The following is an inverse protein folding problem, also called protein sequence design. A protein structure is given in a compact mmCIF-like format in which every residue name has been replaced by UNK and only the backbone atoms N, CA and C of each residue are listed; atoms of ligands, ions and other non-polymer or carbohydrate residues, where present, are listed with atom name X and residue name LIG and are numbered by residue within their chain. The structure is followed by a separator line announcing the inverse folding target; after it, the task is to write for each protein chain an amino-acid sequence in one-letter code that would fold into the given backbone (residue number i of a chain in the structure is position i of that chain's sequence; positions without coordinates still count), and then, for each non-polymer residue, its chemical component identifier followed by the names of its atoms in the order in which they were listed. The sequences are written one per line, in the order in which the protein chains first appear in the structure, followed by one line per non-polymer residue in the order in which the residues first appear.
data_IF_604133911310
#
_entry.id   IF_604133911310
#
_cell.length_a   1.000
_cell.length_b   1.000
_cell.length_c   1.000
_cell.angle_alpha   90.00
_cell.angle_beta   90.00
_cell.angle_gamma   90.00
#
_symmetry.space_group_name_H-M   'P 1'
#
loop_
_entity.id
_entity.type
_entity.pdbx_description
1 polymer ?
#
# COMPACT_ATOMS: atom_id res chain seq x y z
N UNK A 1 -15.54 -10.15 -35.72
CA UNK A 1 -15.35 -8.95 -34.41
C UNK A 1 -15.71 -9.43 -33.15
N UNK A 2 -14.59 -9.95 -32.33
CA UNK A 2 -14.67 -10.36 -30.75
C UNK A 2 -14.94 -9.09 -30.16
N UNK A 3 -16.33 -9.02 -29.18
CA UNK A 3 -16.45 -7.98 -27.99
C UNK A 3 -15.47 -8.43 -27.01
N UNK A 4 -14.45 -8.03 -26.36
CA UNK A 4 -14.28 -8.67 -25.00
C UNK A 4 -15.22 -8.01 -24.31
N UNK A 5 -15.74 -8.81 -23.52
CA UNK A 5 -16.01 -8.00 -22.31
C UNK A 5 -15.03 -7.69 -20.83
N UNK A 6 -14.80 -6.84 -20.57
CA UNK A 6 -13.63 -6.85 -19.47
C UNK A 6 -14.66 -7.17 -18.13
N UNK A 7 -14.25 -8.50 -17.84
CA UNK A 7 -14.44 -9.09 -16.71
C UNK A 7 -14.24 -8.80 -15.33
N UNK A 8 -13.77 -7.44 -15.30
CA UNK A 8 -13.01 -6.86 -13.73
C UNK A 8 -13.91 -5.60 -13.65
N UNK A 9 -14.91 -5.14 -14.37
CA UNK A 9 -15.85 -4.23 -14.14
C UNK A 9 -17.01 -4.56 -12.80
N UNK A 10 -17.12 -5.85 -12.56
CA UNK A 10 -17.70 -6.11 -11.36
C UNK A 10 -17.22 -6.54 -9.85
N UNK A 11 -16.63 -5.12 -8.98
CA UNK A 11 -16.62 -5.33 -7.64
C UNK A 11 -15.43 -4.78 -7.77
N UNK A 12 -15.16 -3.74 -8.81
CA UNK A 12 -14.32 -2.52 -8.06
C UNK A 12 -15.11 -1.35 -7.66
N UNK A 13 -15.96 -1.76 -7.21
CA UNK A 13 -16.72 -0.43 -6.50
C UNK A 13 -15.21 -0.21 -4.99
N UNK A 14 -14.98 0.79 -5.28
CA UNK A 14 -13.94 1.09 -4.29
C UNK A 14 -14.62 0.86 -2.67
N UNK A 15 -13.09 -0.57 -1.84
CA UNK A 15 -14.27 -1.00 -0.93
C UNK A 15 -13.87 0.65 0.08
N UNK A 16 -15.26 0.80 -0.10
CA UNK A 16 -15.97 2.29 1.00
C UNK A 16 -16.73 0.89 1.48
N UNK A 17 -16.58 0.76 2.97
CA UNK A 17 -17.15 -0.15 3.41
C UNK A 17 -19.22 -0.32 3.51
N UNK A 18 -20.09 -1.02 3.05
CA UNK A 18 -20.87 -0.90 2.70
C UNK A 18 -21.84 0.02 3.61
N UNK A 19 -21.64 -0.76 4.95
CA UNK A 19 -22.18 0.34 6.13
C UNK A 19 -22.09 2.07 6.20
N UNK A 20 -21.10 2.48 5.48
CA UNK A 20 -20.50 3.67 5.21
C UNK A 20 -20.88 4.10 3.75
N UNK A 21 -22.00 4.03 2.73
CA UNK A 21 -22.33 4.03 1.70
C UNK A 21 -22.48 6.02 1.75
N UNK A 22 -21.34 6.78 2.04
CA UNK A 22 -20.87 8.10 1.36
C UNK A 22 -22.12 8.20 0.36
N UNK A 23 -23.36 9.00 0.63
CA UNK A 23 -24.21 9.24 -0.27
C UNK A 23 -24.05 8.90 -1.88
N UNK A 24 -24.53 8.53 -2.53
CA UNK A 24 -24.26 7.88 -4.27
C UNK A 24 -24.05 9.34 -5.11
N UNK A 25 -24.42 10.61 -4.54
CA UNK A 25 -24.20 11.70 -4.80
C UNK A 25 -22.90 12.28 -3.98
N UNK A 26 -21.84 11.74 -4.13
CA UNK A 26 -20.50 12.19 -3.88
C UNK A 26 -20.08 13.64 -4.90
N UNK A 27 -20.94 14.72 -4.75
CA UNK A 27 -20.31 16.13 -4.97
C UNK A 27 -19.05 15.55 -5.16
N UNK A 28 -18.21 15.59 -6.14
CA UNK A 28 -16.64 15.19 -6.23
C UNK A 28 -15.96 16.88 -5.82
N UNK A 29 -16.44 17.47 -4.77
CA UNK A 29 -15.56 18.39 -4.66
C UNK A 29 -14.11 18.35 -3.99
N UNK A 30 -13.78 16.23 -4.12
CA UNK A 30 -12.35 16.64 -3.54
C UNK A 30 -11.56 16.64 -4.49
N UNK A 31 -10.15 17.12 -4.33
CA UNK A 31 -8.81 17.10 -5.17
C UNK A 31 -8.62 14.99 -5.30
N UNK A 32 -8.63 15.21 -6.55
CA UNK A 32 -8.37 13.67 -6.76
C UNK A 32 -7.04 14.27 -7.61
N UNK A 33 -5.57 13.50 -6.86
CA UNK A 33 -4.50 13.26 -7.58
C UNK A 33 -4.04 12.00 -7.53
N UNK A 34 -3.57 11.23 -8.67
CA UNK A 34 -3.33 10.33 -9.00
C UNK A 34 -2.03 9.87 -9.94
N UNK A 35 -1.26 9.10 -9.08
CA UNK A 35 0.30 8.46 -9.28
C UNK A 35 0.14 7.21 -9.96
N UNK A 36 1.22 6.81 -10.75
CA UNK A 36 1.54 5.44 -11.71
C UNK A 36 2.94 5.29 -11.50
N UNK A 37 3.56 4.29 -11.26
CA UNK A 37 4.87 3.97 -11.90
C UNK A 37 5.12 3.95 -13.50
N UNK A 38 6.40 4.02 -13.80
CA UNK A 38 6.10 3.96 -15.06
C UNK A 38 6.22 2.54 -15.79
N UNK A 39 4.94 2.03 -15.33
CA UNK A 39 4.77 0.45 -16.07
C UNK A 39 3.40 0.71 -16.83
N UNK A 40 3.42 0.60 -17.79
CA UNK A 40 1.66 0.02 -18.54
C UNK A 40 0.67 -0.64 -17.62
N UNK A 41 1.28 -1.73 -17.32
CA UNK A 41 0.18 -2.50 -15.97
C UNK A 41 -0.38 -1.08 -14.99
N UNK A 42 0.42 -0.79 -14.42
CA UNK A 42 0.19 0.13 -13.18
C UNK A 42 -0.32 1.60 -13.91
N UNK A 43 0.50 1.76 -15.25
CA UNK A 43 -0.89 3.19 -15.69
C UNK A 43 -2.29 2.89 -15.62
N UNK A 44 -2.75 1.38 -16.79
CA UNK A 44 -3.94 0.68 -16.88
C UNK A 44 -4.54 0.55 -15.64
N UNK A 45 -3.90 0.01 -14.74
CA UNK A 45 -4.63 -0.17 -13.55
C UNK A 45 -5.51 0.79 -12.66
N UNK A 46 -4.21 2.01 -12.80
CA UNK A 46 -5.01 3.20 -12.02
C UNK A 46 -5.88 4.38 -13.24
N UNK A 47 -6.35 3.97 -14.05
CA UNK A 47 -6.73 4.23 -15.37
C UNK A 47 -8.34 3.51 -14.94
N UNK A 48 -8.41 2.37 -15.00
CA UNK A 48 -9.03 1.46 -15.01
C UNK A 48 -10.08 1.32 -13.38
N UNK A 49 -9.45 2.02 -12.11
CA UNK A 49 -9.64 2.65 -10.81
C UNK A 49 -10.37 3.96 -11.04
N UNK A 50 -9.82 4.96 -12.02
CA UNK A 50 -10.68 5.87 -12.52
C UNK A 50 -11.69 5.55 -12.77
N UNK A 51 -11.78 4.63 -13.64
CA UNK A 51 -13.05 4.63 -14.72
C UNK A 51 -14.12 3.92 -13.81
N UNK A 52 -13.74 2.98 -13.15
CA UNK A 52 -14.54 2.79 -12.02
C UNK A 52 -15.68 3.96 -10.96
N UNK A 53 -14.45 4.93 -10.17
CA UNK A 53 -14.55 5.70 -9.32
C UNK A 53 -15.65 7.11 -10.24
N UNK A 54 -15.19 7.22 -11.72
CA UNK A 54 -16.16 8.53 -12.38
C UNK A 54 -16.87 8.45 -12.93
N UNK A 55 -16.77 6.72 -13.15
CA UNK A 55 -18.61 6.84 -13.97
C UNK A 55 -19.88 7.01 -13.02
N UNK A 56 -19.26 7.01 -12.01
CA UNK A 56 -20.65 7.72 -10.99
C UNK A 56 -21.45 9.21 -10.92
N UNK A 57 -20.30 9.86 -11.60
CA UNK A 57 -21.30 10.98 -12.02
C UNK A 57 -19.36 12.26 -12.17
N UNK A 58 -18.88 11.98 -12.92
CA UNK A 58 -17.69 12.99 -13.22
C UNK A 58 -17.63 13.38 -14.45
N UNK A 59 -17.83 14.84 -14.73
CA UNK A 59 -17.20 15.01 -16.09
C UNK A 59 -16.06 16.01 -15.69
N UNK A 60 -15.55 15.26 -16.36
CA UNK A 60 -13.68 15.78 -15.89
C UNK A 60 -12.71 14.56 -16.05
N UNK A 61 -11.71 14.56 -16.95
CA UNK A 61 -10.84 13.82 -16.81
C UNK A 61 -9.54 14.22 -15.88
N UNK A 62 -9.13 13.27 -14.80
CA UNK A 62 -8.21 13.81 -14.05
C UNK A 62 -7.03 12.51 -14.90
N UNK A 63 -5.62 12.98 -14.90
CA UNK A 63 -4.94 12.55 -15.26
C UNK A 63 -4.22 11.93 -14.70
N UNK A 64 -3.68 10.72 -14.91
CA UNK A 64 -2.88 9.50 -14.43
C UNK A 64 -1.17 10.60 -14.32
N UNK A 65 -0.29 11.09 -13.02
CA UNK A 65 0.57 11.43 -13.27
C UNK A 65 1.89 10.23 -12.45
N UNK A 66 2.06 10.30 -14.28
CA UNK A 66 3.97 8.92 -14.32
C UNK A 66 4.58 9.32 -13.38
N UNK A 67 5.63 8.64 -12.67
CA UNK A 67 6.60 9.16 -11.49
C UNK A 67 7.69 8.86 -13.16
N UNK A 68 8.67 9.37 -13.13
CA UNK A 68 10.03 9.12 -13.64
C UNK A 68 10.72 8.32 -12.84
N UNK A 69 11.26 7.34 -13.47
CA UNK A 69 12.26 6.01 -12.36
C UNK A 69 13.04 6.72 -11.70
N UNK A 70 13.83 7.44 -11.86
CA UNK A 70 14.64 8.29 -11.60
C UNK A 70 14.31 9.22 -9.65
N UNK A 71 12.69 9.33 -9.96
CA UNK A 71 12.41 9.58 -8.87
C UNK A 71 11.01 8.93 -8.20
N UNK A 72 10.77 7.62 -8.11
CA UNK A 72 10.14 6.76 -8.32
C UNK A 72 9.60 6.23 -6.93
N UNK A 73 8.99 7.42 -5.96
CA UNK A 73 8.92 6.57 -4.82
C UNK A 73 8.12 5.06 -4.53
N UNK A 74 7.26 5.14 -5.35
CA UNK A 74 6.39 4.02 -5.58
C UNK A 74 7.20 2.46 -6.51
N UNK A 75 8.39 2.93 -6.88
CA UNK A 75 9.01 1.62 -6.83
C UNK A 75 10.99 1.65 -7.11
N UNK A 76 11.17 1.60 -5.65
CA UNK A 76 12.96 1.94 -5.58
C UNK A 76 13.76 0.83 -6.08
N UNK A 77 13.03 -0.31 -6.94
CA UNK A 77 13.75 -1.04 -7.67
C UNK A 77 14.02 -0.30 -8.94
N UNK A 78 13.79 0.85 -8.77
CA UNK A 78 14.62 1.34 -10.85
C UNK A 78 15.47 2.32 -10.17
N UNK A 79 14.97 2.91 -9.29
CA UNK A 79 15.78 4.24 -8.87
C UNK A 79 17.36 3.83 -8.02
N UNK A 80 17.12 2.42 -6.68
CA UNK A 80 18.09 2.25 -5.94
C UNK A 80 18.39 0.53 -6.33
N UNK A 81 17.77 0.04 -7.09
CA UNK A 81 18.00 -1.46 -7.88
C UNK A 81 19.80 -1.75 -7.03
N UNK A 82 20.52 -1.19 -7.26
CA UNK A 82 21.91 -1.38 -7.28
C UNK A 82 22.10 -1.96 -5.38
N UNK A 83 21.64 -0.75 -4.72
CA UNK A 83 21.98 -0.85 -2.99
C UNK A 83 21.17 -2.05 -2.91
N UNK A 84 19.59 -1.89 -2.42
CA UNK A 84 18.82 -2.99 -2.53
C UNK A 84 19.19 -4.32 -2.96
N UNK A 85 19.72 -4.51 -4.24
CA UNK A 85 20.65 -6.29 -4.48
C UNK A 85 21.94 -6.32 -3.93
N UNK A 86 23.02 -5.36 -3.30
CA UNK A 86 23.94 -5.53 -2.49
C UNK A 86 23.33 -5.91 -1.11
N UNK A 87 22.22 -5.53 -0.41
CA UNK A 87 21.92 -6.16 0.91
C UNK A 87 20.94 -7.19 0.68
N UNK A 88 20.54 -7.26 -0.32
CA UNK A 88 19.84 -8.71 -0.65
C UNK A 88 21.09 -9.93 -0.78
N UNK A 89 22.27 -9.32 -1.19
CA UNK A 89 23.38 -10.27 -1.35
C UNK A 89 23.72 -10.21 0.05
N UNK A 90 23.99 -9.36 1.11
CA UNK A 90 23.87 -9.39 2.28
C UNK A 90 23.09 -10.90 3.30
N UNK A 91 22.36 -10.68 2.94
CA UNK A 91 21.06 -11.73 3.98
C UNK A 91 21.38 -13.10 3.48
N UNK A 92 21.55 -12.98 2.13
CA UNK A 92 21.61 -14.49 1.39
C UNK A 92 23.22 -15.24 1.64
N UNK A 93 23.79 -14.12 2.13
CA UNK A 93 25.35 -14.32 2.83
C UNK A 93 25.15 -15.41 4.09
N UNK A 94 24.01 -14.71 4.77
CA UNK A 94 23.89 -15.40 6.03
C UNK A 94 23.80 -16.89 6.45
N UNK A 95 24.24 -17.66 6.91
CA UNK A 95 24.44 -19.43 6.90
C UNK A 95 23.09 -19.97 7.45
N UNK A 96 21.89 -19.35 8.04
CA UNK A 96 20.35 -19.79 7.99
C UNK A 96 19.72 -19.62 6.83
N UNK A 97 19.84 -18.68 5.92
CA UNK A 97 19.04 -18.47 4.51
C UNK A 97 19.84 -19.48 3.99
N UNK A 98 21.59 -19.88 3.55
CA UNK A 98 21.84 -20.82 2.49
C UNK A 98 21.39 -22.54 3.17
N UNK A 99 21.16 -22.64 4.29
CA UNK A 99 20.81 -23.97 4.15
C UNK A 99 19.08 -23.87 3.94
N UNK A 100 18.31 -23.22 4.85
CA UNK A 100 16.92 -22.93 4.18
C UNK A 100 16.84 -22.70 2.65
N UNK A 101 17.87 -22.00 2.21
CA UNK A 101 17.53 -22.18 0.34
C UNK A 101 17.92 -23.41 -0.28
N UNK A 102 19.17 -24.04 0.34
CA UNK A 102 19.73 -25.75 -0.15
C UNK A 102 18.74 -26.55 0.42
N UNK A 103 18.01 -26.90 1.57
CA UNK A 103 17.24 -27.89 1.82
C UNK A 103 15.96 -27.94 1.75
N UNK A 104 15.56 -26.51 1.58
CA UNK A 104 13.81 -25.90 0.92
C UNK A 104 14.22 -25.49 -0.89
N UNK A 105 14.77 -24.70 -0.83
CA UNK A 105 14.67 -24.09 -2.09
C UNK A 105 15.26 -24.86 -3.29
N UNK A 106 16.32 -25.82 -2.84
CA UNK A 106 17.06 -27.09 -3.78
C UNK A 106 16.24 -27.97 -4.55
N UNK A 107 15.33 -28.49 -3.94
CA UNK A 107 14.65 -29.72 -3.82
C UNK A 107 13.79 -28.63 -5.03
N UNK A 108 12.54 -27.65 -4.48
CA UNK A 108 12.05 -26.96 -5.65
C UNK A 108 12.33 -26.11 -6.93
N UNK A 109 13.75 -25.68 -6.74
CA UNK A 109 14.47 -25.58 -8.17
C UNK A 109 14.09 -27.03 -8.79
N UNK A 110 14.80 -27.97 -8.67
CA UNK A 110 14.98 -29.15 -9.47
C UNK A 110 13.27 -29.57 -9.65
N UNK A 111 12.60 -29.66 -8.73
CA UNK A 111 10.70 -29.89 -9.05
C UNK A 111 10.50 -28.88 -10.22
N UNK A 112 10.68 -27.56 -10.29
CA UNK A 112 10.55 -26.36 -11.04
C UNK A 112 11.53 -26.69 -12.83
N UNK A 113 12.29 -27.10 -12.26
CA UNK A 113 13.37 -27.42 -13.46
C UNK A 113 13.25 -28.57 -14.31
N UNK A 114 12.63 -29.55 -13.67
CA UNK A 114 11.82 -30.99 -14.25
C UNK A 114 10.68 -30.39 -15.11
N UNK A 115 9.67 -30.01 -14.21
CA UNK A 115 8.45 -29.17 -15.40
C UNK A 115 8.47 -28.63 -16.48
N UNK A 116 9.68 -27.67 -16.80
CA UNK A 116 9.89 -26.76 -17.84
C UNK A 116 11.29 -26.35 -17.83
N UNK A 117 12.59 -27.03 -18.49
CA UNK A 117 13.74 -26.30 -18.84
C UNK A 117 14.07 -24.94 -19.21
N UNK A 118 12.98 -24.71 -19.57
CA UNK A 118 13.01 -23.65 -20.92
C UNK A 118 12.42 -22.31 -20.02
N UNK A 119 11.52 -22.60 -18.96
CA UNK A 119 10.69 -21.37 -18.18
C UNK A 119 11.94 -21.55 -16.62
N UNK A 120 12.09 -22.64 -16.31
CA UNK A 120 12.47 -22.27 -14.90
C UNK A 120 14.37 -23.31 -15.02
N UNK A 121 14.65 -22.51 -15.97
CA UNK A 121 16.30 -23.07 -15.90
C UNK A 121 17.16 -23.22 -14.90
N UNK A 122 17.86 -24.01 -14.39
CA UNK A 122 18.86 -24.20 -13.31
C UNK A 122 19.58 -23.38 -13.71
N UNK A 123 20.53 -22.61 -12.69
CA UNK A 123 21.33 -21.43 -12.48
C UNK A 123 22.98 -21.98 -12.83
N UNK A 124 23.08 -21.91 -14.42
CA UNK A 124 24.77 -22.16 -14.99
C UNK A 124 25.35 -20.96 -14.53
N UNK A 125 25.91 -20.54 -12.83
CA UNK A 125 26.34 -19.55 -12.96
C UNK A 125 25.78 -18.38 -12.38
N UNK A 126 24.12 -18.40 -12.84
CA UNK A 126 23.89 -17.29 -12.37
C UNK A 126 22.42 -17.45 -10.87
N UNK A 127 21.71 -16.76 -10.67
CA UNK A 127 20.51 -16.72 -9.56
C UNK A 127 19.40 -17.00 -10.16
N UNK A 128 18.81 -18.45 -9.66
CA UNK A 128 17.61 -18.87 -9.79
C UNK A 128 16.33 -17.83 -9.40
N UNK A 129 15.57 -17.74 -10.69
CA UNK A 129 14.94 -16.24 -10.61
C UNK A 129 13.42 -16.80 -9.95
N UNK A 130 12.99 -17.18 -8.69
CA UNK A 130 12.34 -17.24 -7.82
C UNK A 130 10.64 -16.32 -8.20
N UNK A 131 10.92 -15.38 -8.03
CA UNK A 131 10.06 -14.27 -8.60
C UNK A 131 9.37 -14.27 -9.84
N UNK A 132 9.59 -14.99 -11.09
CA UNK A 132 9.45 -15.68 -12.11
C UNK A 132 8.53 -16.93 -11.80
N UNK A 133 9.22 -17.65 -11.47
CA UNK A 133 8.76 -19.07 -10.99
C UNK A 133 7.35 -18.64 -10.08
N UNK A 134 6.77 -17.96 -9.15
CA UNK A 134 6.03 -17.31 -8.18
C UNK A 134 5.03 -16.97 -9.20
N UNK A 135 5.50 -16.24 -9.65
CA UNK A 135 4.37 -15.09 -10.77
C UNK A 135 3.69 -16.28 -12.00
N UNK A 136 4.30 -17.32 -12.26
CA UNK A 136 3.57 -18.05 -13.30
C UNK A 136 2.45 -18.93 -12.72
N UNK A 137 2.84 -19.30 -11.41
CA UNK A 137 1.61 -19.91 -10.69
C UNK A 137 0.87 -18.75 -10.41
N UNK A 138 0.97 -17.75 -9.56
CA UNK A 138 0.13 -16.68 -9.51
C UNK A 138 -1.16 -16.34 -10.78
N UNK A 139 0.04 -16.03 -11.99
CA UNK A 139 -0.41 -15.85 -13.09
C UNK A 139 -2.20 -17.14 -13.78
N UNK A 140 -1.43 -18.29 -13.58
CA UNK A 140 -1.93 -19.45 -13.81
C UNK A 140 -3.46 -19.57 -12.99
N UNK A 141 -2.81 -19.70 -11.47
CA UNK A 141 -4.69 -19.57 -10.63
C UNK A 141 -5.13 -18.21 -10.86
N UNK A 142 -4.86 -17.17 -11.33
CA UNK A 142 -5.61 -15.82 -11.51
C UNK A 142 -6.43 -15.61 -12.94
N UNK A 143 -6.29 -16.52 -13.61
CA UNK A 143 -6.54 -16.95 -15.19
C UNK A 143 -7.79 -18.11 -15.07
N UNK A 144 -8.02 -18.56 -13.55
CA UNK A 144 -8.46 -20.04 -13.65
C UNK A 144 -8.09 -21.25 -14.42
N UNK A 145 -6.85 -20.96 -14.44
CA UNK A 145 -6.62 -21.82 -15.45
C UNK A 145 -6.58 -23.34 -14.40
N UNK A 146 -6.82 -24.73 -15.22
CA UNK A 146 -7.21 -25.96 -14.58
C UNK A 146 -5.66 -26.22 -14.43
N UNK A 147 -5.19 -26.14 -13.07
CA UNK A 147 -3.84 -26.84 -12.30
C UNK A 147 -4.05 -28.07 -12.08
N UNK A 148 -3.04 -29.19 -11.85
CA UNK A 148 -3.16 -30.39 -11.32
C UNK A 148 -3.17 -30.17 -10.04
N UNK A 149 -3.76 -30.80 -9.15
CA UNK A 149 -3.45 -30.83 -7.71
C UNK A 149 -1.65 -31.01 -7.38
N UNK A 150 -0.98 -31.56 -8.00
CA UNK A 150 0.98 -31.91 -8.01
C UNK A 150 1.16 -30.24 -8.06
N UNK A 151 0.82 -29.58 -9.73
CA UNK A 151 1.29 -28.36 -9.67
C UNK A 151 0.80 -27.28 -8.71
N UNK A 152 -0.25 -27.73 -8.35
CA UNK A 152 -1.10 -26.14 -7.02
C UNK A 152 -0.26 -26.86 -5.55
N UNK A 153 0.10 -28.13 -5.34
CA UNK A 153 1.02 -27.91 -4.60
C UNK A 153 2.40 -27.22 -4.33
N UNK A 154 2.91 -27.39 -5.91
CA UNK A 154 4.38 -26.60 -6.27
C UNK A 154 4.26 -25.57 -6.16
N UNK A 155 3.43 -25.15 -6.76
CA UNK A 155 3.26 -23.72 -7.02
C UNK A 155 3.06 -22.45 -5.66
N UNK A 156 1.72 -23.59 -4.40
CA UNK A 156 1.98 -22.62 -3.07
C UNK A 156 3.17 -23.03 -2.69
N UNK A 157 4.05 -24.24 -3.12
CA UNK A 157 5.32 -24.34 -1.97
C UNK A 157 6.43 -23.01 -2.72
N UNK A 158 6.43 -22.80 -4.17
CA UNK A 158 7.16 -21.75 -4.55
C UNK A 158 7.05 -20.47 -4.07
N UNK A 159 5.62 -20.42 -4.01
CA UNK A 159 4.97 -19.11 -3.40
C UNK A 159 5.28 -18.93 -2.43
N UNK A 160 5.30 -20.02 -1.11
CA UNK A 160 5.75 -19.35 0.36
C UNK A 160 7.47 -19.46 0.79
N UNK A 161 8.16 -20.59 -0.53
CA UNK A 161 8.86 -20.22 -0.41
C UNK A 161 10.04 -18.66 -0.80
N UNK A 162 8.69 -17.75 -1.66
CA UNK A 162 9.59 -16.48 -2.27
C UNK A 162 9.12 -15.48 -0.88
N UNK A 163 7.83 -15.63 -0.64
CA UNK A 163 7.53 -14.95 0.69
C UNK A 163 8.36 -14.82 1.71
N UNK A 164 8.94 -16.28 2.02
CA UNK A 164 9.73 -16.45 3.34
C UNK A 164 11.05 -15.50 2.54
N UNK A 165 11.52 -15.68 1.60
CA UNK A 165 12.57 -15.04 0.91
C UNK A 165 12.64 -13.64 1.18
N UNK A 166 11.71 -13.04 1.00
CA UNK A 166 10.99 -11.61 0.94
C UNK A 166 11.27 -11.50 2.31
N UNK A 167 10.78 -12.12 3.68
CA UNK A 167 10.73 -11.86 4.95
C UNK A 167 11.99 -11.49 5.79
N UNK A 168 13.07 -12.56 4.57
CA UNK A 168 13.97 -12.55 5.34
C UNK A 168 15.26 -10.84 4.91
N UNK A 169 14.49 -10.76 3.39
CA UNK A 169 15.09 -9.06 2.78
C UNK A 169 14.87 -8.08 3.60
N UNK A 170 12.93 -8.29 3.93
CA UNK A 170 12.70 -7.28 4.63
C UNK A 170 12.85 -7.15 6.04
N UNK A 171 13.24 -8.32 6.76
CA UNK A 171 14.09 -8.05 8.05
C UNK A 171 15.19 -7.65 8.11
N UNK A 172 15.95 -6.61 7.32
CA UNK A 172 16.79 -5.80 7.57
C UNK A 172 16.72 -4.38 7.21
N UNK A 173 17.25 -3.83 8.25
CA UNK A 173 16.46 -2.35 7.99
C UNK A 173 17.09 -1.44 7.38
N UNK A 174 18.09 -1.67 6.79
CA UNK A 174 18.17 -0.88 5.76
C UNK A 174 17.87 -1.11 4.20
N UNK A 175 17.82 -2.48 3.85
CA UNK A 175 16.76 -2.74 2.72
C UNK A 175 15.45 -2.20 3.00
N UNK A 176 14.91 -2.30 3.99
CA UNK A 176 13.60 -1.63 4.27
C UNK A 176 13.27 0.06 4.26
N UNK A 177 14.72 0.74 4.87
CA UNK A 177 14.67 2.18 4.63
C UNK A 177 14.75 2.58 3.21
N UNK A 178 15.44 2.02 2.62
CA UNK A 178 15.67 2.29 1.38
C UNK A 178 14.36 2.21 0.03
N UNK A 179 13.84 0.64 0.32
CA UNK A 179 12.87 0.35 -0.52
C UNK A 179 11.29 1.26 0.14
N UNK A 180 10.81 1.26 1.44
CA UNK A 180 9.77 2.05 1.79
C UNK A 180 10.10 3.14 2.60
N UNK A 181 10.88 3.87 3.01
CA UNK A 181 11.14 4.86 3.67
C UNK A 181 10.81 6.07 2.31
N UNK A 182 10.82 5.91 1.84
CA UNK A 182 10.72 7.31 1.11
C UNK A 182 8.83 7.76 1.11
N UNK A 183 8.57 6.54 1.18
CA UNK A 183 6.77 6.35 0.58
C UNK A 183 6.13 6.46 2.39
N UNK A 184 6.75 6.05 2.66
CA UNK A 184 5.64 6.47 4.46
C UNK A 184 6.50 7.81 4.10
N UNK A 185 7.26 8.54 4.14
CA UNK A 185 7.53 9.76 4.68
C UNK A 185 6.24 10.78 3.56
N UNK A 186 5.99 10.25 2.10
CA UNK A 186 4.97 10.78 1.63
C UNK A 186 3.42 10.81 2.16
N UNK A 187 3.40 9.62 2.76
CA UNK A 187 2.22 9.10 2.88
C UNK A 187 1.31 10.04 4.69
N UNK A 188 3.06 10.20 5.52
CA UNK A 188 2.88 11.73 6.15
C UNK A 188 2.94 12.80 5.92
N UNK A 189 3.57 13.24 4.91
CA UNK A 189 3.00 14.38 4.11
C UNK A 189 1.55 14.60 3.70
N UNK A 190 0.91 13.54 3.17
CA UNK A 190 -0.19 14.00 2.76
C UNK A 190 -1.13 13.55 3.87
N UNK A 191 -0.82 13.00 5.06
CA UNK A 191 -1.96 13.12 6.28
C UNK A 191 -1.24 14.07 7.01
N UNK A 192 -0.45 14.85 7.24
CA UNK A 192 -0.26 16.00 7.70
C UNK A 192 -0.86 17.41 7.10
N UNK A 193 -0.53 17.52 5.72
CA UNK A 193 -0.70 18.47 4.83
C UNK A 193 -2.49 18.61 4.81
N UNK A 194 -3.21 17.52 5.59
CA UNK A 194 -4.68 17.43 5.28
C UNK A 194 -5.11 18.75 6.66
N UNK A 195 -4.39 18.98 7.40
CA UNK A 195 -4.61 19.91 8.68
C UNK A 195 -4.48 21.58 8.00
N UNK A 196 -3.82 21.80 6.67
CA UNK A 196 -3.80 22.77 5.91
C UNK A 196 -4.43 23.05 5.12
N UNK A 197 -5.84 22.97 4.86
CA UNK A 197 -7.00 23.48 5.29
C UNK A 197 -7.74 24.08 6.11
N UNK A 198 -6.62 24.90 6.82
CA UNK A 198 -7.48 25.63 7.67
C UNK A 198 -8.55 26.87 7.37
N UNK A 199 -9.51 27.35 8.35
CA UNK A 199 -10.50 27.81 7.90
C UNK A 199 -9.69 28.77 6.76
N UNK A 200 -10.70 29.30 5.84
CA UNK A 200 -9.66 30.54 4.59
C UNK A 200 -10.02 31.73 5.34
N UNK A 201 -8.74 31.62 6.11
CA UNK A 201 -8.64 33.15 6.57
C UNK A 201 -7.30 33.92 6.10
N UNK A 202 -7.54 34.52 4.65
CA UNK A 202 -6.79 35.02 4.16
C UNK A 202 -6.99 35.47 2.40
N UNK A 203 -8.00 36.41 2.25
CA UNK A 203 -8.20 37.75 1.56
C UNK A 203 -7.66 37.11 0.37
N UNK A 204 -8.30 36.61 -0.97
CA UNK A 204 -9.03 37.60 -1.98
C UNK A 204 -10.13 37.49 -2.24
N UNK A 205 -10.34 38.83 -2.50
CA UNK A 205 -11.89 40.17 -2.31
C UNK A 205 -12.76 39.11 -4.17
N UNK A 206 -12.94 37.87 -3.72
CA UNK A 206 -14.07 37.57 -5.14
C UNK A 206 -15.36 37.72 -4.11
N UNK A 207 -16.08 39.42 -4.49
CA UNK A 207 -17.66 39.46 -3.96
C UNK A 207 -18.03 38.80 -4.70
N UNK A 208 -18.95 37.76 -4.32
CA UNK A 208 -20.34 37.47 -4.74
C UNK A 208 -20.47 35.59 -4.27
N UNK A 209 -19.29 35.15 -4.03
CA UNK A 209 -20.43 33.77 -3.46
C UNK A 209 -20.08 33.59 -2.06
N UNK A 210 -21.55 33.49 -1.64
CA UNK A 210 -22.14 33.56 -0.19
C UNK A 210 -21.37 32.06 0.38
N UNK A 211 -20.75 31.83 1.51
CA UNK A 211 -20.93 31.23 2.42
C UNK A 211 -21.16 29.76 2.72
N UNK A 212 -20.31 29.17 1.87
CA UNK A 212 -20.26 27.42 2.24
C UNK A 212 -18.51 27.21 2.34
N UNK A 213 -18.12 27.44 3.17
CA UNK A 213 -16.41 27.44 3.38
C UNK A 213 -16.47 25.98 3.63
N UNK A 214 -16.54 25.31 2.61
CA UNK A 214 -16.57 23.31 2.97
C UNK A 214 -14.65 23.48 2.74
N UNK A 215 -14.00 22.34 3.35
CA UNK A 215 -12.33 22.05 3.80
C UNK A 215 -13.12 20.73 2.65
N UNK A 216 -12.32 21.00 1.20
CA UNK A 216 -12.40 20.47 0.12
C UNK A 216 -11.73 18.84 0.60
N UNK A 217 -12.60 17.36 0.74
CA UNK A 217 -11.58 16.88 1.01
C UNK A 217 -10.85 16.08 0.00
N UNK A 218 -9.46 15.88 0.30
CA UNK A 218 -8.39 15.12 -0.54
C UNK A 218 -8.05 13.73 -0.92
N UNK A 219 -7.56 13.01 -2.05
CA UNK A 219 -7.75 11.60 -2.43
C UNK A 219 -6.52 11.81 -3.14
N UNK A 220 -5.64 10.94 -2.26
CA UNK A 220 -4.64 10.58 -3.02
C UNK A 220 -4.27 9.22 -3.31
N UNK A 221 -4.48 8.66 -4.78
CA UNK A 221 -4.07 7.21 -5.63
C UNK A 221 -2.92 7.54 -6.20
N UNK A 222 -2.58 5.94 -5.78
CA UNK A 222 -0.95 5.74 -6.12
C UNK A 222 -1.06 3.95 -6.73
N UNK A 223 -0.59 3.82 -7.73
CA UNK A 223 -0.64 2.71 -8.65
C UNK A 223 0.53 1.97 -8.52
N UNK A 224 1.22 0.73 -7.74
CA UNK A 224 2.44 0.58 -7.44
C UNK A 224 1.92 -1.24 -7.41
N UNK A 225 2.99 -1.83 -6.95
CA UNK A 225 3.34 -3.50 -7.49
C UNK A 225 2.88 -4.21 -5.73
N UNK A 226 2.90 -5.19 -6.18
CA UNK A 226 3.13 -6.10 -4.93
C UNK A 226 3.93 -6.02 -3.64
N UNK A 227 5.23 -5.82 -4.45
CA UNK A 227 6.19 -5.86 -3.67
C UNK A 227 6.29 -4.16 -2.73
N UNK A 228 6.17 -3.68 -3.09
CA UNK A 228 5.22 -2.10 -2.42
C UNK A 228 4.88 -2.42 -1.51
N UNK A 229 3.66 -3.25 -1.47
CA UNK A 229 2.37 -3.71 -0.78
C UNK A 229 2.73 -4.44 0.18
N UNK A 230 3.39 -5.33 -0.06
CA UNK A 230 4.58 -5.91 0.93
C UNK A 230 5.26 -5.27 1.49
N UNK A 231 6.19 -4.45 1.41
CA UNK A 231 7.10 -3.94 2.37
C UNK A 231 6.23 -3.00 3.41
N UNK A 232 5.16 -2.02 2.55
CA UNK A 232 4.44 -1.59 2.91
C UNK A 232 3.93 -1.85 4.99
N UNK A 233 3.02 -3.42 4.55
CA UNK A 233 2.77 -4.49 5.87
C UNK A 233 4.05 -5.18 6.20
N UNK A 234 4.91 -5.18 5.89
CA UNK A 234 6.31 -5.40 6.83
C UNK A 234 6.42 -4.00 7.50
N UNK A 235 6.77 -3.06 7.22
CA UNK A 235 7.16 -2.00 7.62
C UNK A 235 5.87 -1.41 9.00
N UNK A 236 5.07 -2.19 8.75
CA UNK A 236 3.63 -1.89 9.58
C UNK A 236 3.55 -3.21 10.49
N UNK A 237 4.54 -3.68 10.43
CA UNK A 237 4.58 -4.73 11.37
C UNK A 237 2.81 -5.46 10.97
N UNK A 238 2.00 -5.94 9.82
CA UNK A 238 0.72 -5.98 9.77
C UNK A 238 1.02 -8.14 10.09
N UNK A 239 -0.25 -8.00 10.92
CA UNK A 239 -0.28 -9.39 11.47
C UNK A 239 -0.61 -10.67 10.72
N UNK A 240 -1.26 -9.85 9.11
CA UNK A 240 -1.59 -10.98 8.33
C UNK A 240 -0.17 -11.74 7.60
N UNK A 241 0.73 -10.87 7.83
CA UNK A 241 2.31 -11.45 7.47
C UNK A 241 2.47 -12.69 8.39
N UNK A 242 1.83 -13.37 9.53
CA UNK A 242 2.37 -14.04 10.39
C UNK A 242 2.15 -15.14 9.53
N UNK A 243 1.27 -15.60 8.87
CA UNK A 243 1.00 -16.85 8.34
C UNK A 243 1.96 -17.31 7.11
N UNK A 244 3.26 -16.48 6.82
CA UNK A 244 4.23 -16.62 5.67
C UNK A 244 3.93 -16.94 4.68
N UNK A 245 2.85 -17.21 4.09
CA UNK A 245 1.89 -17.46 2.55
C UNK A 245 1.69 -16.24 1.97
N UNK A 246 1.31 -15.04 2.67
CA UNK A 246 0.94 -13.88 2.48
C UNK A 246 1.50 -13.18 1.23
N UNK A 247 1.04 -13.38 -0.06
CA UNK A 247 1.58 -12.28 -1.37
C UNK A 247 0.61 -11.38 -1.91
N UNK A 248 0.60 -10.32 -1.67
CA UNK A 248 -0.40 -9.19 -2.13
C UNK A 248 -1.11 -9.51 -3.23
N UNK A 249 -2.68 -9.83 -3.69
CA UNK A 249 -3.25 -10.46 -4.55
C UNK A 249 -3.38 -8.98 -5.99
N UNK A 250 -3.63 -9.70 -7.13
CA UNK A 250 -4.11 -8.59 -7.84
C UNK A 250 -5.23 -7.84 -7.81
N UNK A 251 -4.74 -6.33 -7.26
CA UNK A 251 -5.88 -5.46 -7.16
C UNK A 251 -5.70 -4.91 -5.27
N UNK A 252 -4.78 -5.38 -4.70
CA UNK A 252 -4.97 -5.55 -3.51
C UNK A 252 -4.73 -3.83 -3.32
N UNK A 253 -5.00 -3.46 -2.12
CA UNK A 253 -4.80 -1.82 -2.28
C UNK A 253 -4.69 -1.65 -0.38
N UNK A 254 -3.96 -0.90 0.20
CA UNK A 254 -3.81 -0.38 0.89
C UNK A 254 -4.35 1.27 1.35
N UNK A 255 -5.03 1.60 2.49
CA UNK A 255 -5.81 2.96 2.61
C UNK A 255 -5.45 3.44 4.14
N UNK A 256 -5.33 4.53 3.45
CA UNK A 256 -4.84 5.63 4.87
C UNK A 256 -5.97 6.84 4.68
N UNK A 257 -6.91 6.74 5.88
CA UNK A 257 -7.92 7.67 5.82
C UNK A 257 -7.44 8.65 7.25
N UNK A 258 -7.62 9.94 7.01
CA UNK A 258 -7.13 11.02 8.19
C UNK A 258 -8.39 11.26 8.50
N UNK A 259 -8.85 11.21 10.28
CA UNK A 259 -9.80 11.79 10.92
C UNK A 259 -9.10 12.95 12.07
N UNK A 260 -9.90 13.68 11.93
CA UNK A 260 -9.38 14.58 12.95
C UNK A 260 -10.55 14.39 13.97
N UNK A 261 -9.86 14.29 15.38
CA UNK A 261 -10.34 14.02 16.62
C UNK A 261 -11.43 15.10 17.31
N UNK A 262 -11.78 15.92 16.42
CA UNK A 262 -12.42 17.15 16.89
C UNK A 262 -13.34 17.13 18.05
N UNK A 263 -13.03 17.58 18.84
CA UNK A 263 -13.84 17.19 20.58
C UNK A 263 -15.38 16.70 20.29
N UNK A 264 -15.74 16.00 21.08
CA UNK A 264 -17.71 15.99 20.84
C UNK A 264 -17.75 16.49 21.64
N UNK A 265 -18.49 17.73 21.10
CA UNK A 265 -19.48 18.74 21.78
C UNK A 265 -21.01 17.22 22.54
N UNK A 266 -20.31 17.30 23.60
CA UNK A 266 -20.71 16.20 24.59
C UNK A 266 -22.07 17.07 25.21
N UNK A 267 -23.35 16.69 24.99
CA UNK A 267 -24.32 17.25 24.98
C UNK A 267 -24.65 18.38 26.37
N UNK A 268 -25.19 19.23 26.41
CA UNK A 268 -24.81 20.39 27.24
C UNK A 268 -24.48 19.79 28.89
N UNK A 269 -23.13 20.00 29.48
CA UNK A 269 -23.06 20.13 30.72
C UNK A 269 -22.80 21.80 31.35
N UNK A 270 -23.06 22.65 31.62
CA UNK A 270 -23.34 23.86 32.04
C UNK A 270 -22.23 23.91 32.64
N UNK A 271 -21.26 24.93 32.67
CA UNK A 271 -19.73 25.10 32.81
C UNK A 271 -19.99 25.92 34.56
N UNK A 272 -19.83 25.28 35.44
CA UNK A 272 -18.98 25.63 37.14
C UNK A 272 -17.85 26.40 36.66
N UNK A 273 -17.94 28.04 37.08
CA UNK A 273 -16.81 28.37 37.12
C UNK A 273 -15.77 28.03 37.64
N UNK A 274 -14.91 27.92 37.11
CA UNK A 274 -13.54 27.19 37.80
C UNK A 274 -12.17 28.28 36.96
N UNK A 275 -11.43 29.46 37.04
CA UNK A 275 -10.34 29.67 35.99
C UNK A 275 -9.62 28.69 36.51
N UNK A 276 -8.94 27.88 35.01
CA UNK A 276 -8.00 27.18 35.26
C UNK A 276 -7.99 26.88 34.15
N UNK A 277 -6.09 27.24 33.69
CA UNK A 277 -5.73 27.39 32.44
C UNK A 277 -5.94 26.37 31.46
N UNK A 278 -6.47 26.68 29.96
CA UNK A 278 -6.76 26.54 28.87
C UNK A 278 -5.45 25.98 28.59
N UNK A 279 -5.12 24.71 28.89
CA UNK A 279 -4.22 23.31 27.65
C UNK A 279 -5.35 23.57 26.69
N UNK A 280 -4.70 24.36 25.37
CA UNK A 280 -5.77 24.05 24.44
C UNK A 280 -5.68 22.74 23.42
N UNK A 281 -6.70 22.35 23.44
CA UNK A 281 -7.24 20.93 23.14
C UNK A 281 -6.95 21.02 21.84
N UNK A 282 -6.14 21.39 21.25
CA UNK A 282 -5.63 20.99 19.29
C UNK A 282 -6.11 19.33 19.29
N UNK A 283 -7.33 18.92 18.65
CA UNK A 283 -7.73 17.82 18.27
C UNK A 283 -6.41 17.62 17.08
N UNK A 284 -6.21 16.08 18.26
CA UNK A 284 -5.27 15.29 17.13
C UNK A 284 -5.78 14.91 15.91
N UNK A 285 -4.41 14.47 15.01
CA UNK A 285 -4.95 13.46 13.64
C UNK A 285 -5.01 11.97 14.17
N UNK A 286 -6.10 11.17 13.80
CA UNK A 286 -5.69 10.01 13.89
C UNK A 286 -5.64 9.61 12.43
N UNK A 287 -4.74 8.42 11.87
CA UNK A 287 -5.03 7.29 10.81
C UNK A 287 -5.78 6.06 10.62
N UNK A 288 -6.33 5.88 10.30
CA UNK A 288 -7.33 4.28 9.73
C UNK A 288 -6.65 3.77 8.35
N UNK A 289 -5.90 2.92 8.73
CA UNK A 289 -5.52 2.02 7.78
C UNK A 289 -6.14 0.77 7.82
N UNK A 290 -6.60 0.44 6.67
CA UNK A 290 -6.88 -1.06 5.84
C UNK A 290 -6.24 -1.40 4.86
N UNK A 291 -6.37 -2.87 4.55
CA UNK A 291 -6.17 -3.82 3.79
C UNK A 291 -7.49 -4.24 2.56
N UNK A 292 -7.35 -4.40 1.76
CA UNK A 292 -8.26 -4.44 0.74
C UNK A 292 -10.09 -4.66 1.63
N UNK A 293 -10.02 -3.42 2.48
CA UNK A 293 -11.01 -3.03 2.83
C UNK A 293 -11.58 -3.27 4.13
N UNK A 294 -10.52 -4.23 5.17
CA UNK A 294 -10.95 -4.72 5.96
C UNK A 294 -9.59 -3.81 7.00
N UNK A 295 -10.16 -3.75 8.46
CA UNK A 295 -8.84 -2.81 9.19
C UNK A 295 -7.85 -3.76 9.48
N UNK A 296 -6.54 -2.99 8.91
CA UNK A 296 -5.44 -3.43 9.39
C UNK A 296 -5.57 -3.88 10.59
N UNK A 297 -4.75 -4.93 11.06
CA UNK A 297 -4.26 -5.24 12.24
C UNK A 297 -2.53 -5.42 11.83
N UNK A 298 -2.14 -4.97 13.31
CA UNK A 298 -0.68 -4.95 13.30
C UNK A 298 -0.41 -5.05 14.65
N UNK A 299 0.79 -5.38 14.98
CA UNK A 299 1.69 -4.77 16.60
C UNK A 299 2.05 -3.63 17.02
N UNK A 300 2.13 -2.36 15.61
CA UNK A 300 2.49 -1.38 15.50
C UNK A 300 1.25 -0.20 16.64
N UNK A 301 0.52 -0.86 16.23
CA UNK A 301 -1.21 -0.65 17.15
C UNK A 301 -1.55 -1.42 18.37
N UNK A 302 -1.32 -2.32 18.84
CA UNK A 302 -1.59 -3.16 20.00
C UNK A 302 -1.38 -2.04 20.94
N UNK A 303 -2.57 -2.06 21.69
CA UNK A 303 -2.77 -0.57 22.83
C UNK A 303 -2.96 0.58 22.92
N UNK A 304 -3.17 0.69 20.96
CA UNK A 304 -3.15 2.40 20.68
C UNK A 304 -3.92 2.75 20.01
N UNK A 305 -5.25 2.03 19.95
CA UNK A 305 -6.61 2.53 19.44
C UNK A 305 -7.33 1.33 18.78
N UNK A 306 -7.06 0.19 18.51
CA UNK A 306 -7.24 -0.90 18.11
C UNK A 306 -7.68 -1.15 16.49
N UNK A 307 -7.93 -2.11 15.82
CA UNK A 307 -8.87 -2.17 14.71
C UNK A 307 -7.68 -1.23 13.76
N UNK A 308 -6.57 -0.97 13.44
CA UNK A 308 -6.29 -0.16 12.32
C UNK A 308 -6.52 1.25 12.96
N UNK A 309 -6.39 1.55 13.71
CA UNK A 309 -6.39 3.37 14.35
C UNK A 309 -5.39 3.50 14.70
N UNK A 310 -4.85 4.31 14.80
CA UNK A 310 -3.78 5.18 15.22
C UNK A 310 -3.43 6.77 15.47
N UNK A 311 -3.16 7.70 16.40
CA UNK A 311 -2.35 9.01 16.05
C UNK A 311 -1.43 9.14 14.76
N UNK A 312 -1.75 10.04 14.42
CA UNK A 312 -0.77 10.33 12.96
C UNK A 312 0.74 10.64 13.93
N UNK A 313 1.16 11.18 15.05
CA UNK A 313 2.29 11.34 16.11
C UNK A 313 2.90 9.70 16.32
N UNK A 314 2.13 8.94 16.61
CA UNK A 314 2.52 7.66 16.69
C UNK A 314 2.55 6.53 16.01
N UNK A 315 2.08 7.02 14.65
CA UNK A 315 2.44 6.24 13.47
C UNK A 315 3.49 6.61 13.07
N UNK A 316 4.12 8.24 12.73
CA UNK A 316 5.06 8.79 12.63
C UNK A 316 5.81 8.24 13.32
N UNK A 317 6.56 8.26 14.95
CA UNK A 317 6.81 7.62 15.67
C UNK A 317 7.49 6.67 15.45
N UNK A 318 6.49 5.31 15.30
CA UNK A 318 6.84 3.75 15.05
C UNK A 318 7.22 3.82 13.96
N UNK A 319 7.23 4.25 12.68
CA UNK A 319 7.81 3.94 11.15
C UNK A 319 9.32 5.30 11.48
N UNK A 320 9.94 5.37 12.29
CA UNK A 320 10.58 6.69 12.61
C UNK A 320 11.72 6.38 11.75
N UNK A 321 12.15 4.96 12.07
CA UNK A 321 13.80 4.57 12.07
C UNK A 321 13.77 4.20 10.48
N UNK A 322 12.66 4.12 9.78
CA UNK A 322 12.67 3.58 8.63
C UNK A 322 12.26 4.62 7.39
N UNK A 323 12.25 5.94 8.25
CA UNK A 323 11.99 7.48 7.34
C UNK A 323 13.63 8.10 6.82
N UNK A 324 13.63 8.41 5.67
CA UNK A 324 14.93 9.07 5.50
C UNK A 324 15.14 9.96 6.51
N UNK A 325 16.81 9.74 6.78
CA UNK A 325 17.39 10.54 7.73
C UNK A 325 16.96 12.43 6.63
N UNK A 326 16.38 13.16 7.25
CA UNK A 326 16.45 14.59 6.32
C UNK A 326 18.20 15.17 6.12
N UNK A 327 18.09 14.86 4.46
CA UNK A 327 19.17 15.91 3.76
C UNK A 327 19.70 16.75 3.92
#
# INVERSE_FOLDING_TARGET
MLRHRVANGGRMIAIVPEKEIISPAVHITSRLEVFSTNYRRTQLSAQGFLDGLLRAGGRGGVPVVVRPRADDFLNQWESRGHEMYERMMVVESEPDFRVTEETIGGPLKRSLHALDPALFPLPQGGRFRWMMAADYFMSARARGLRVTPELDVLGTATIRHLVWRFSRFYGDDEMMRTMVGPLLAHIIECAAGSDIAGPVTGSRNVPGTDGGGGSLSRVVSSSCHDVTILALLYAMEADLLEDRDYWPPYGSTIAFEVCSTGGGSGPGREPRGGRGQDKGGGGGLVLKISVDGDPLRSRLFSGKGGDGIIPLSDFRTAVGNLLPTAV
#
